data_IF_614938539526
#
_entry.id   IF_614938539526
#
_cell.length_a   1.000
_cell.length_b   1.000
_cell.length_c   1.000
_cell.angle_alpha   90.00
_cell.angle_beta   90.00
_cell.angle_gamma   90.00
#
_symmetry.space_group_name_H-M   'P 1'
#
loop_
_entity.id
_entity.type
_entity.pdbx_description
1 polymer ?
#
# COMPACT_ATOMS: atom_id res chain seq x y z
N UNK A 1 -1.99 -13.70 -12.12
CA UNK A 1 -2.79 -13.63 -13.53
C UNK A 1 -4.36 -13.34 -12.74
N UNK A 2 -5.37 -12.85 -14.13
CA UNK A 2 -6.27 -11.73 -13.46
C UNK A 2 -7.62 -13.04 -14.14
N UNK A 3 -8.98 -12.99 -13.61
CA UNK A 3 -9.70 -13.98 -13.79
C UNK A 3 -10.51 -13.41 -14.76
N UNK A 4 -10.80 -13.71 -16.04
CA UNK A 4 -11.26 -13.54 -17.43
C UNK A 4 -12.77 -14.79 -17.59
N UNK A 5 -13.59 -14.18 -17.73
CA UNK A 5 -14.92 -14.37 -18.63
C UNK A 5 -15.26 -14.04 -19.44
N UNK A 6 -15.55 -14.87 -20.61
CA UNK A 6 -16.14 -14.02 -21.84
C UNK A 6 -17.28 -14.95 -22.67
N UNK A 7 -18.30 -14.38 -23.45
CA UNK A 7 -19.32 -15.44 -24.54
C UNK A 7 -18.51 -14.98 -25.90
N UNK A 8 -18.47 -16.10 -26.23
CA UNK A 8 -17.89 -15.74 -27.67
C UNK A 8 -18.45 -15.87 -28.83
N UNK A 9 -19.08 -15.03 -29.77
CA UNK A 9 -19.83 -14.67 -30.61
C UNK A 9 -19.76 -14.85 -32.22
N UNK A 10 -20.00 -15.19 -33.14
CA UNK A 10 -19.56 -14.95 -34.67
C UNK A 10 -20.07 -13.32 -35.02
N UNK A 11 -20.08 -12.89 -35.65
CA UNK A 11 -20.24 -11.46 -36.44
C UNK A 11 -21.81 -11.46 -36.53
N UNK A 12 -22.88 -12.46 -36.55
CA UNK A 12 -24.28 -12.25 -37.05
C UNK A 12 -24.89 -12.32 -35.09
N UNK A 13 -23.88 -12.52 -34.08
CA UNK A 13 -24.36 -12.48 -33.06
C UNK A 13 -24.59 -13.56 -32.13
N UNK A 14 -24.47 -14.84 -33.15
CA UNK A 14 -24.73 -16.05 -32.59
C UNK A 14 -23.49 -16.91 -31.75
N UNK A 15 -24.09 -17.37 -30.58
CA UNK A 15 -22.74 -17.97 -29.78
C UNK A 15 -21.90 -19.02 -30.48
N UNK A 16 -21.15 -19.07 -30.16
CA UNK A 16 -19.59 -20.03 -30.51
C UNK A 16 -19.85 -21.42 -29.91
N UNK A 17 -20.45 -22.37 -29.82
CA UNK A 17 -20.79 -22.99 -29.00
C UNK A 17 -20.17 -24.71 -28.90
N UNK A 18 -19.16 -24.79 -28.38
CA UNK A 18 -18.26 -26.29 -27.77
C UNK A 18 -16.82 -26.04 -29.10
N UNK A 19 -16.76 -24.70 -29.57
CA UNK A 19 -16.17 -24.59 -30.67
C UNK A 19 -14.76 -23.95 -30.00
N UNK A 20 -13.49 -24.38 -30.45
CA UNK A 20 -11.97 -24.06 -30.92
C UNK A 20 -11.72 -22.57 -31.01
N UNK A 21 -11.32 -22.07 -30.33
CA UNK A 21 -11.23 -20.58 -30.54
C UNK A 21 -10.16 -19.29 -30.24
N UNK A 22 -9.66 -18.85 -30.78
CA UNK A 22 -8.71 -18.19 -30.18
C UNK A 22 -8.60 -16.62 -29.68
N UNK A 23 -8.02 -16.79 -28.46
CA UNK A 23 -8.10 -15.12 -27.93
C UNK A 23 -7.07 -14.46 -28.00
N UNK A 24 -6.91 -13.21 -28.50
CA UNK A 24 -5.43 -11.95 -28.12
C UNK A 24 -5.70 -11.41 -26.91
N UNK A 25 -5.32 -11.50 -25.76
CA UNK A 25 -5.50 -10.08 -25.06
C UNK A 25 -3.90 -9.45 -24.94
N UNK A 26 -4.25 -8.03 -24.68
CA UNK A 26 -3.14 -6.76 -24.94
C UNK A 26 -3.76 -6.25 -23.73
N UNK A 27 -2.51 -6.02 -23.04
CA UNK A 27 -2.66 -5.15 -21.82
C UNK A 27 -2.35 -3.95 -22.44
N UNK A 28 -2.53 -2.84 -22.23
CA UNK A 28 -2.05 -1.47 -23.01
C UNK A 28 -2.04 -0.36 -21.79
N UNK A 29 -0.72 0.50 -22.14
CA UNK A 29 -1.05 1.78 -20.60
C UNK A 29 -1.60 2.62 -21.58
N UNK A 30 -2.07 3.90 -20.32
CA UNK A 30 -2.48 5.16 -20.40
C UNK A 30 -3.90 5.42 -21.11
N UNK A 31 -3.85 4.55 -22.28
CA UNK A 31 -5.26 5.32 -23.04
C UNK A 31 -5.39 3.85 -24.18
N UNK A 32 -6.44 3.73 -24.46
CA UNK A 32 -7.26 2.84 -25.87
C UNK A 32 -6.15 2.28 -27.13
N UNK A 33 -5.57 3.26 -26.94
CA UNK A 33 -4.28 3.09 -28.33
C UNK A 33 -2.81 3.06 -27.72
N UNK A 34 -3.09 2.83 -26.40
CA UNK A 34 -1.57 3.36 -25.63
C UNK A 34 -0.64 2.01 -25.84
N UNK A 35 0.32 2.27 -25.71
CA UNK A 35 1.43 0.90 -25.59
C UNK A 35 0.81 -0.36 -24.99
N UNK A 36 1.44 -1.42 -26.16
CA UNK A 36 0.93 -2.80 -25.57
C UNK A 36 2.40 -3.16 -24.35
N UNK A 37 1.90 -3.14 -22.92
CA UNK A 37 3.34 -3.79 -22.46
C UNK A 37 3.09 -5.23 -22.39
N UNK A 38 2.14 -5.71 -22.42
CA UNK A 38 1.83 -7.04 -22.48
C UNK A 38 1.10 -7.54 -23.47
N UNK A 39 1.12 -8.97 -24.35
CA UNK A 39 0.26 -9.47 -25.17
C UNK A 39 0.21 -10.94 -24.84
N UNK A 40 -0.83 -11.97 -25.14
CA UNK A 40 -0.81 -13.30 -24.72
C UNK A 40 -1.84 -13.79 -25.48
N UNK A 41 -1.82 -14.87 -25.89
CA UNK A 41 -2.97 -15.84 -26.59
C UNK A 41 -2.96 -16.84 -25.78
N UNK A 42 -4.65 -17.26 -25.83
CA UNK A 42 -5.19 -18.37 -25.26
C UNK A 42 -5.66 -19.27 -26.66
N UNK A 43 -5.64 -20.64 -26.59
CA UNK A 43 -6.56 -21.10 -27.72
C UNK A 43 -7.37 -22.34 -26.27
N UNK A 44 -8.74 -21.72 -26.84
CA UNK A 44 -9.73 -22.73 -25.52
C UNK A 44 -10.65 -23.08 -26.60
N UNK A 45 -11.62 -24.42 -26.21
CA UNK A 45 -12.99 -24.39 -26.46
C UNK A 45 -14.04 -23.89 -25.80
N UNK A 46 -14.99 -23.10 -26.46
CA UNK A 46 -15.86 -22.68 -25.78
C UNK A 46 -16.99 -23.82 -24.67
N UNK A 47 -18.11 -24.05 -24.24
CA UNK A 47 -19.00 -24.50 -23.92
C UNK A 47 -20.10 -24.38 -24.37
N UNK A 48 -21.24 -25.13 -23.76
CA UNK A 48 -22.65 -25.33 -24.90
C UNK A 48 -23.01 -23.74 -24.60
N UNK A 49 -23.04 -23.25 -23.73
CA UNK A 49 -23.13 -21.72 -24.20
C UNK A 49 -22.29 -20.73 -24.50
N UNK A 50 -21.32 -21.21 -25.49
CA UNK A 50 -20.19 -20.32 -26.14
C UNK A 50 -19.31 -19.18 -25.26
N UNK A 51 -19.32 -19.81 -23.50
CA UNK A 51 -18.62 -19.11 -22.47
C UNK A 51 -16.75 -19.94 -22.28
N UNK A 52 -16.11 -19.09 -22.50
CA UNK A 52 -14.71 -19.21 -21.88
C UNK A 52 -14.86 -18.78 -20.21
N UNK A 53 -13.28 -19.33 -20.06
CA UNK A 53 -12.85 -18.81 -19.08
C UNK A 53 -11.32 -19.10 -18.77
N UNK A 54 -10.92 -17.94 -18.96
CA UNK A 54 -9.38 -17.85 -18.97
C UNK A 54 -8.65 -16.97 -17.22
N UNK A 55 -7.25 -17.31 -17.74
CA UNK A 55 -6.77 -16.29 -16.55
C UNK A 55 -5.52 -15.55 -17.27
N UNK A 56 -5.89 -13.85 -17.24
CA UNK A 56 -4.28 -13.16 -18.19
C UNK A 56 -3.56 -13.27 -17.21
N UNK A 57 -2.58 -13.47 -18.32
CA UNK A 57 -1.28 -14.09 -17.52
C UNK A 57 -0.80 -15.35 -17.32
N UNK A 58 -1.84 -16.36 -18.00
CA UNK A 58 -1.67 -17.72 -17.97
C UNK A 58 -1.89 -18.29 -19.26
N UNK A 59 -1.47 -17.64 -20.35
CA UNK A 59 -1.63 -17.90 -22.18
C UNK A 59 -0.26 -17.69 -22.18
N UNK A 60 -0.17 -18.23 -23.52
CA UNK A 60 1.00 -18.34 -24.50
C UNK A 60 1.58 -16.49 -24.43
N UNK A 61 2.72 -15.84 -23.86
CA UNK A 61 3.21 -14.85 -24.39
C UNK A 61 3.44 -14.31 -25.78
N UNK A 62 2.67 -12.84 -26.05
CA UNK A 62 3.73 -12.71 -27.69
C UNK A 62 3.92 -11.82 -27.37
N UNK A 63 4.16 -11.01 -26.57
CA UNK A 63 5.03 -9.33 -26.57
C UNK A 63 4.88 -9.09 -24.87
N UNK A 64 5.70 -9.24 -24.00
CA UNK A 64 6.67 -8.43 -23.24
C UNK A 64 5.93 -10.12 -21.76
N UNK A 65 6.15 -9.91 -20.53
CA UNK A 65 5.82 -10.47 -19.59
C UNK A 65 5.42 -10.24 -18.52
N UNK A 66 3.92 -10.70 -17.81
CA UNK A 66 2.79 -10.49 -17.42
C UNK A 66 3.45 -9.56 -16.28
N UNK A 67 4.56 -10.81 -15.67
CA UNK A 67 5.50 -9.69 -14.35
C UNK A 67 5.89 -8.44 -14.63
N UNK A 68 5.95 -8.06 -15.73
CA UNK A 68 6.83 -6.84 -16.22
C UNK A 68 6.09 -5.35 -16.06
N UNK A 69 4.81 -5.94 -15.87
CA UNK A 69 3.63 -4.65 -16.55
C UNK A 69 3.82 -3.89 -14.94
N UNK A 70 4.05 -2.59 -15.73
CA UNK A 70 4.10 -1.37 -14.56
C UNK A 70 2.96 -1.24 -13.74
N UNK A 71 2.02 -2.01 -12.65
CA UNK A 71 0.78 -2.01 -12.53
C UNK A 71 0.58 -0.91 -11.14
N UNK A 72 2.04 -0.44 -10.57
CA UNK A 72 2.26 0.98 -9.81
C UNK A 72 2.52 2.13 -10.18
N UNK A 73 2.62 2.45 -11.47
CA UNK A 73 3.11 3.81 -12.17
C UNK A 73 1.91 4.67 -12.30
N UNK A 74 0.83 4.60 -11.57
CA UNK A 74 -0.15 5.52 -11.58
C UNK A 74 -0.73 5.94 -12.72
N UNK A 75 -0.26 5.28 -13.72
CA UNK A 75 -0.84 5.12 -15.09
C UNK A 75 -2.45 4.25 -14.98
N UNK A 76 -3.04 4.49 -15.81
CA UNK A 76 -4.33 3.77 -16.44
C UNK A 76 -3.94 2.86 -17.26
N UNK A 77 -4.45 1.19 -16.95
CA UNK A 77 -4.18 0.21 -17.84
C UNK A 77 -5.55 -0.37 -18.49
N UNK A 78 -5.48 -0.45 -19.71
CA UNK A 78 -6.56 -1.06 -20.39
C UNK A 78 -6.65 -2.22 -20.85
N UNK A 79 -7.25 -3.43 -21.17
CA UNK A 79 -7.79 -4.60 -21.55
C UNK A 79 -8.24 -4.47 -22.81
N UNK A 80 -7.50 -4.83 -24.20
CA UNK A 80 -7.66 -5.36 -25.51
C UNK A 80 -8.19 -6.47 -25.79
N UNK A 81 -9.10 -7.08 -26.10
CA UNK A 81 -9.79 -8.19 -25.92
C UNK A 81 -9.83 -8.37 -27.85
N UNK A 82 -9.63 -9.32 -28.56
CA UNK A 82 -9.16 -10.30 -29.79
C UNK A 82 -10.20 -11.15 -29.72
N UNK A 83 -10.75 -11.69 -30.62
CA UNK A 83 -11.04 -13.02 -31.13
C UNK A 83 -10.99 -13.47 -32.60
N UNK A 84 -10.14 -14.68 -32.60
CA UNK A 84 -10.28 -15.62 -33.57
C UNK A 84 -11.68 -16.47 -33.61
N UNK A 85 -12.61 -16.50 -34.00
CA UNK A 85 -13.83 -17.76 -34.00
C UNK A 85 -13.07 -19.06 -34.63
N UNK A 86 -12.36 -19.30 -35.64
CA UNK A 86 -11.70 -20.20 -35.79
C UNK A 86 -9.96 -21.18 -35.05
N UNK A 87 -9.74 -20.32 -33.96
CA UNK A 87 -8.53 -21.08 -33.45
C UNK A 87 -7.58 -20.53 -34.00
N UNK A 88 -7.35 -19.89 -34.97
CA UNK A 88 -6.16 -19.68 -35.83
C UNK A 88 -5.61 -18.40 -35.44
N UNK A 89 -5.03 -17.16 -36.80
CA UNK A 89 -4.31 -16.16 -36.24
C UNK A 89 -4.88 -14.64 -36.86
N UNK A 90 -6.32 -15.09 -36.96
CA UNK A 90 -7.13 -14.49 -38.11
C UNK A 90 -8.02 -13.50 -36.60
N UNK A 91 -7.54 -12.56 -35.95
CA UNK A 91 -8.14 -11.81 -35.13
C UNK A 91 -8.92 -10.91 -35.41
N UNK A 92 -10.36 -10.39 -34.83
CA UNK A 92 -11.15 -9.37 -35.35
C UNK A 92 -10.97 -9.18 -33.71
N UNK A 93 -11.07 -7.51 -33.62
CA UNK A 93 -11.40 -6.38 -32.49
C UNK A 93 -12.46 -6.55 -31.45
N UNK A 94 -12.60 -7.26 -30.04
CA UNK A 94 -13.86 -7.12 -29.75
C UNK A 94 -14.05 -6.10 -28.82
N UNK A 95 -12.99 -4.64 -28.69
CA UNK A 95 -13.18 -4.16 -27.82
C UNK A 95 -12.21 -3.71 -26.96
N UNK A 96 -12.24 -2.45 -26.28
CA UNK A 96 -10.84 -2.05 -25.15
C UNK A 96 -11.64 -1.35 -24.32
N UNK A 97 -11.51 -1.99 -22.56
CA UNK A 97 -11.62 -1.30 -21.79
C UNK A 97 -10.83 -1.06 -20.64
N UNK A 98 -11.15 -0.16 -19.62
CA UNK A 98 -9.86 -0.42 -18.62
C UNK A 98 -9.99 -1.02 -17.56
N UNK A 99 -9.04 -1.46 -17.25
CA UNK A 99 -8.90 -2.02 -15.97
C UNK A 99 -9.27 -1.35 -14.61
N UNK A 100 -10.03 -1.60 -14.20
CA UNK A 100 -10.41 -1.22 -12.90
C UNK A 100 -9.73 -1.62 -11.77
N UNK A 101 -9.58 -0.84 -10.55
CA UNK A 101 -9.28 -1.35 -9.26
C UNK A 101 -10.65 -1.58 -8.79
N UNK A 102 -10.22 -3.08 -8.08
CA UNK A 102 -11.56 -3.35 -7.08
C UNK A 102 -11.87 -2.98 -5.70
N UNK A 103 -12.57 -2.56 -5.21
CA UNK A 103 -12.78 -2.02 -3.92
C UNK A 103 -11.72 -2.03 -2.78
N UNK A 104 -11.70 -3.40 -3.01
CA UNK A 104 -10.39 -3.72 -2.15
C UNK A 104 -9.37 -3.47 -2.57
N UNK A 105 -8.73 -3.53 -3.68
CA UNK A 105 -7.19 -2.95 -3.91
C UNK A 105 -7.34 -1.32 -3.57
N UNK A 106 -7.99 -0.79 -3.83
CA UNK A 106 -8.10 0.47 -3.85
C UNK A 106 -8.35 0.74 -2.12
N UNK A 107 -8.94 0.05 -1.11
CA UNK A 107 -8.69 0.09 0.40
C UNK A 107 -6.99 -0.32 0.32
N UNK A 108 -6.26 -1.58 -0.30
CA UNK A 108 -4.85 -1.90 -0.08
C UNK A 108 -3.88 -0.69 -0.56
N UNK A 109 -3.69 -0.09 -1.57
CA UNK A 109 -3.52 0.72 -1.62
C UNK A 109 -3.20 2.02 -0.98
N UNK A 110 -4.34 2.11 -0.33
CA UNK A 110 -4.84 3.81 0.80
C UNK A 110 -4.03 3.06 2.02
N UNK A 111 -3.75 1.32 2.21
CA UNK A 111 -3.00 1.22 3.39
C UNK A 111 -2.05 0.80 3.82
N UNK A 112 -0.99 1.33 4.98
CA UNK A 112 -0.10 0.97 5.20
C UNK A 112 1.03 1.19 4.33
N UNK A 113 1.77 1.99 4.32
CA UNK A 113 3.12 2.85 3.55
C UNK A 113 2.86 3.31 1.82
N UNK A 114 1.94 3.61 2.10
CA UNK A 114 1.92 4.67 0.83
C UNK A 114 3.31 5.63 0.41
N UNK A 115 3.34 6.00 -0.65
CA UNK A 115 5.04 6.78 -0.36
C UNK A 115 5.17 8.18 0.87
N UNK A 116 4.16 8.16 1.21
CA UNK A 116 4.03 9.10 2.41
C UNK A 116 4.28 8.37 4.37
N UNK A 117 4.77 7.27 3.94
CA UNK A 117 4.97 6.80 5.59
C UNK A 117 6.39 6.62 6.13
N UNK A 118 6.43 6.75 7.29
CA UNK A 118 7.85 6.54 7.42
C UNK A 118 7.92 4.76 7.77
N UNK A 119 9.28 4.55 6.89
CA UNK A 119 9.67 3.33 6.49
C UNK A 119 10.42 2.81 7.46
N UNK A 120 9.83 1.45 7.90
CA UNK A 120 10.77 0.76 9.09
C UNK A 120 12.62 0.46 8.76
N UNK A 121 12.57 0.49 7.59
CA UNK A 121 14.02 0.66 7.44
C UNK A 121 15.00 2.22 6.89
N UNK A 122 13.96 2.98 7.13
CA UNK A 122 14.24 4.29 7.14
C UNK A 122 14.11 4.52 5.07
N UNK A 123 14.21 6.37 5.50
CA UNK A 123 13.52 6.53 4.34
C UNK A 123 14.68 7.26 3.18
N UNK A 124 14.65 7.28 2.07
CA UNK A 124 15.82 8.07 1.42
C UNK A 124 14.79 9.47 0.71
N UNK A 125 15.88 10.40 -0.05
CA UNK A 125 15.40 11.29 -0.54
C UNK A 125 14.58 12.39 0.32
N UNK A 126 14.78 12.72 1.71
CA UNK A 126 13.42 13.12 2.56
C UNK A 126 13.89 14.29 2.40
N UNK A 127 12.82 15.49 2.64
CA UNK A 127 13.29 16.65 2.65
C UNK A 127 12.91 17.37 4.31
N UNK A 128 14.09 17.78 4.59
CA UNK A 128 13.79 17.99 5.85
C UNK A 128 12.60 19.55 6.67
N UNK A 129 12.23 19.64 6.14
CA UNK A 129 11.04 21.29 5.18
C UNK A 129 9.78 20.18 5.61
N UNK A 130 9.73 19.17 5.10
CA UNK A 130 8.30 18.82 4.87
C UNK A 130 8.32 17.34 5.32
N UNK A 131 9.18 16.56 5.38
CA UNK A 131 9.26 14.98 5.97
C UNK A 131 9.84 15.11 7.48
N UNK A 132 8.93 14.60 8.24
CA UNK A 132 9.37 14.39 9.70
C UNK A 132 8.38 12.99 10.39
N UNK A 133 9.19 12.48 11.44
CA UNK A 133 7.94 11.92 12.34
C UNK A 133 7.86 12.53 13.25
N UNK A 134 6.48 12.93 13.44
CA UNK A 134 5.71 13.85 14.34
C UNK A 134 4.65 14.13 14.64
N UNK A 135 4.14 14.71 15.49
CA UNK A 135 2.28 15.13 15.06
C UNK A 135 2.35 16.71 14.61
N UNK A 136 1.01 16.48 14.27
CA UNK A 136 1.00 18.41 13.48
C UNK A 136 -0.26 19.11 14.41
N UNK A 137 -0.51 18.46 15.39
CA UNK A 137 -1.29 18.95 16.68
C UNK A 137 -0.77 18.98 17.93
N UNK A 138 -1.23 19.58 18.84
CA UNK A 138 -0.79 19.57 20.06
C UNK A 138 -0.37 18.56 20.88
N UNK A 139 -0.36 17.21 20.28
CA UNK A 139 -0.04 15.93 20.81
C UNK A 139 1.11 15.72 20.89
N UNK A 140 1.36 14.73 21.95
CA UNK A 140 2.95 14.32 22.26
C UNK A 140 2.69 13.68 21.38
N UNK A 141 4.08 13.17 20.89
CA UNK A 141 4.38 11.78 19.70
C UNK A 141 5.07 10.88 20.85
N UNK A 142 4.40 9.66 21.04
CA UNK A 142 4.83 8.54 22.28
C UNK A 142 5.47 7.71 21.44
N UNK A 143 6.32 6.74 22.06
CA UNK A 143 6.88 6.00 21.55
C UNK A 143 6.37 4.42 22.66
N UNK A 144 6.43 3.26 22.06
CA UNK A 144 6.18 2.55 23.55
C UNK A 144 6.94 1.44 22.72
N UNK A 145 7.30 0.16 23.83
CA UNK A 145 8.35 -1.02 23.85
C UNK A 145 7.12 -2.06 24.63
N UNK A 146 6.54 -2.96 23.54
CA UNK A 146 5.81 -4.23 24.77
C UNK A 146 4.45 -3.36 25.35
N UNK A 147 3.78 -2.77 24.44
CA UNK A 147 2.82 -1.60 24.60
C UNK A 147 2.99 -0.60 25.98
N UNK A 148 4.15 -0.64 26.88
CA UNK A 148 4.35 0.18 27.95
C UNK A 148 5.21 1.68 27.47
N UNK A 149 5.17 3.08 27.83
CA UNK A 149 5.54 3.92 27.54
C UNK A 149 7.01 3.52 27.53
N UNK A 150 7.58 4.14 26.71
CA UNK A 150 9.31 4.37 26.25
C UNK A 150 9.81 5.56 26.03
N UNK A 151 9.21 6.91 25.44
CA UNK A 151 9.25 7.92 25.71
C UNK A 151 8.09 8.46 24.88
N UNK A 152 8.52 10.09 25.07
CA UNK A 152 7.73 11.03 24.60
C UNK A 152 8.17 12.39 24.47
N UNK A 153 7.57 13.04 23.35
CA UNK A 153 7.93 14.15 23.18
C UNK A 153 6.78 15.09 23.27
N UNK A 154 7.25 16.34 23.37
CA UNK A 154 5.76 17.26 23.95
C UNK A 154 6.41 18.80 23.25
N UNK A 155 5.36 19.55 23.38
CA UNK A 155 6.10 20.94 23.72
C UNK A 155 6.61 21.44 24.90
N UNK A 156 6.14 20.82 26.05
CA UNK A 156 6.80 21.31 27.04
C UNK A 156 7.58 20.01 28.14
N UNK A 157 7.41 18.49 27.83
CA UNK A 157 8.41 18.06 28.57
C UNK A 157 8.98 16.49 27.16
N UNK A 158 9.72 16.13 28.22
CA UNK A 158 11.19 15.18 26.76
C UNK A 158 10.98 14.08 27.62
N UNK A 159 10.75 12.88 27.27
CA UNK A 159 10.83 11.26 28.59
C UNK A 159 11.29 10.42 26.86
N UNK A 160 12.62 9.94 27.56
CA UNK A 160 12.83 8.43 26.82
C UNK A 160 13.70 7.61 27.76
N UNK A 161 12.86 6.36 27.44
CA UNK A 161 13.34 4.93 28.09
C UNK A 161 11.62 4.96 28.83
N UNK A 162 12.00 3.21 29.19
CA UNK A 162 10.75 2.69 29.65
C UNK A 162 10.03 3.14 31.32
N UNK A 163 8.98 3.70 31.41
CA UNK A 163 8.37 4.14 32.52
C UNK A 163 9.31 5.77 32.54
N UNK A 164 9.83 6.23 31.59
CA UNK A 164 10.49 7.64 32.12
C UNK A 164 9.05 8.44 31.81
N UNK A 165 9.04 9.29 32.93
CA UNK A 165 8.17 10.82 33.11
C UNK A 165 6.13 10.07 32.65
N UNK A 166 6.40 8.76 33.11
CA UNK A 166 4.84 8.52 32.78
C UNK A 166 3.35 8.87 33.33
N UNK A 167 3.49 9.45 34.59
CA UNK A 167 2.72 10.09 35.65
C UNK A 167 2.14 11.81 35.73
N UNK A 168 3.12 12.06 34.30
CA UNK A 168 2.74 13.66 34.65
C UNK A 168 1.82 14.31 34.11
N UNK A 169 1.21 15.22 34.65
CA UNK A 169 -0.66 15.61 34.64
C UNK A 169 -0.40 17.14 34.68
N UNK A 170 0.60 18.10 35.06
CA UNK A 170 0.50 19.57 34.94
C UNK A 170 2.21 19.90 34.77
N UNK A 171 2.84 19.17 35.23
CA UNK A 171 4.00 19.60 35.32
C UNK A 171 4.93 19.89 33.81
N UNK A 172 6.22 20.91 33.66
CA UNK A 172 6.33 21.52 32.87
C UNK A 172 7.65 21.69 33.06
N UNK A 173 8.22 21.57 31.35
CA UNK A 173 9.99 21.31 31.68
C UNK A 173 10.77 20.55 31.72
N UNK A 174 10.34 19.31 32.02
CA UNK A 174 10.24 18.35 32.38
C UNK A 174 11.54 17.43 31.52
N UNK A 175 12.85 17.12 31.61
CA UNK A 175 14.08 16.08 31.25
C UNK A 175 14.11 14.86 31.86
N UNK A 176 13.08 13.59 31.69
CA UNK A 176 13.39 12.16 31.91
C UNK A 176 14.22 11.41 30.91
N UNK A 177 15.73 10.97 30.87
CA UNK A 177 16.11 9.84 30.16
C UNK A 177 16.77 8.57 31.14
N UNK A 178 15.99 7.52 30.80
CA UNK A 178 16.10 6.66 31.81
C UNK A 178 15.06 5.87 31.95
N UNK A 179 15.28 4.57 32.40
CA UNK A 179 14.25 3.67 32.92
C UNK A 179 13.45 4.40 34.17
N UNK A 180 12.53 4.36 34.74
CA UNK A 180 11.74 5.04 35.48
C UNK A 180 12.26 6.22 35.68
N UNK A 181 12.60 7.06 34.88
CA UNK A 181 13.64 8.61 35.62
C UNK A 181 12.00 9.74 35.32
N UNK A 182 12.11 10.32 36.65
CA UNK A 182 10.84 10.69 37.46
C UNK A 182 9.49 10.14 36.77
N UNK A 183 9.52 8.97 37.23
CA UNK A 183 8.37 8.01 37.24
C UNK A 183 7.51 8.27 38.68
N UNK A 184 7.26 8.89 38.93
CA UNK A 184 6.27 9.51 40.64
C UNK A 184 6.00 10.83 40.26
N UNK A 185 7.01 11.61 39.49
CA UNK A 185 6.55 12.99 39.58
C UNK A 185 4.79 13.32 38.20
N UNK A 186 4.40 14.11 38.78
CA UNK A 186 3.22 14.48 38.66
C UNK A 186 2.89 15.81 38.37
N UNK A 187 3.38 16.87 39.26
CA UNK A 187 3.24 18.20 38.78
C UNK A 187 4.53 18.68 38.72
N UNK A 188 5.58 18.02 39.11
CA UNK A 188 6.71 18.81 39.26
C UNK A 188 7.50 19.63 38.24
N UNK A 189 7.96 20.85 37.97
CA UNK A 189 8.54 21.62 36.81
C UNK A 189 9.70 21.35 36.67
N UNK A 190 10.47 21.77 35.72
CA UNK A 190 11.98 22.16 35.85
C UNK A 190 12.76 21.48 36.08
N UNK A 191 12.23 19.54 35.99
CA UNK A 191 13.03 19.10 36.76
C UNK A 191 14.45 18.35 35.13
N UNK A 192 15.78 17.93 35.62
CA UNK A 192 16.36 17.21 35.12
C UNK A 192 16.60 15.35 35.29
N UNK A 193 16.11 15.11 34.69
CA UNK A 193 16.66 13.51 35.06
C UNK A 193 17.27 12.22 34.36
N UNK A 194 18.73 11.87 34.46
CA UNK A 194 19.40 11.35 33.48
C UNK A 194 19.87 9.97 33.93
N UNK A 195 19.43 8.51 33.61
CA UNK A 195 19.85 7.96 34.43
C UNK A 195 18.63 6.55 35.20
N UNK A 196 19.09 5.57 35.14
CA UNK A 196 17.76 4.70 35.48
C UNK A 196 17.36 4.72 36.70
N UNK A 197 16.40 5.20 37.42
CA UNK A 197 15.70 5.54 38.42
C UNK A 197 16.12 6.96 39.19
N UNK A 198 16.63 8.34 38.36
CA UNK A 198 16.83 9.34 38.36
C UNK A 198 15.82 10.37 38.80
N UNK A 199 15.63 10.81 40.09
CA UNK A 199 14.90 11.56 40.52
C UNK A 199 13.47 10.40 41.17
N UNK A 200 13.59 9.30 41.28
CA UNK A 200 12.80 8.51 41.32
C UNK A 200 11.59 8.38 41.82
N UNK A 201 11.72 9.64 43.19
CA UNK A 201 10.67 9.94 44.31
C UNK A 201 10.49 11.60 44.23
N UNK A 202 10.89 11.86 42.92
CA UNK A 202 10.74 13.69 43.40
C UNK A 202 9.10 13.74 42.47
N UNK A 203 8.83 14.43 43.23
CA UNK A 203 7.33 15.88 43.41
C UNK A 203 7.70 17.16 43.30
N UNK A 204 8.75 17.32 43.53
CA UNK A 204 8.88 19.27 43.83
C UNK A 204 9.48 19.78 42.13
N UNK A 205 9.70 21.09 41.87
CA UNK A 205 10.56 21.66 41.26
C UNK A 205 11.69 21.74 40.68
N UNK A 206 12.83 21.85 39.83
CA UNK A 206 13.87 22.61 39.75
C UNK A 206 14.96 21.50 40.10
N UNK A 207 15.17 20.47 40.13
CA UNK A 207 15.41 19.01 40.93
C UNK A 207 16.14 18.50 39.30
N UNK A 208 17.67 18.34 39.54
CA UNK A 208 18.73 17.80 38.87
C UNK A 208 19.61 16.55 39.46
#
# INVERSE_FOLDING_TARGET
GINYQAVARNASGQVLTNQAVAIRLSVRQSTIAGAIQYQERHTVTTNTQGLVNLQIGGGTALNGTFADITWADGLPKFLQTELDPTGGTSYINMGVQQLASVPYAMVAGSVVGGSDGWNINGNANTDPANDFVGTTDAQPLQFRVNNLPAGQLSEVNTALGVNALPNITSGMFNEAIGTNALINNTEGSNNVAVGTNSLYSNIADGNT
#
